data_IF_735376635154
#
_entry.id   IF_735376635154
#
_cell.length_a   1.000
_cell.length_b   1.000
_cell.length_c   1.000
_cell.angle_alpha   90.00
_cell.angle_beta   90.00
_cell.angle_gamma   90.00
#
_symmetry.space_group_name_H-M   'P 1'
#
loop_
_entity.id
_entity.type
_entity.pdbx_description
1 polymer ?
#
# COMPACT_ATOMS: atom_id res chain seq x y z
N UNK A 1 41.26 -25.33 24.80
CA UNK A 1 40.69 -25.51 22.87
C UNK A 1 39.43 -25.11 22.83
N UNK A 2 38.20 -25.58 23.68
CA UNK A 2 36.77 -25.48 23.63
C UNK A 2 36.60 -24.54 24.08
N UNK A 3 36.74 -23.55 24.75
CA UNK A 3 36.33 -21.87 25.33
C UNK A 3 37.12 -21.29 24.18
N UNK A 4 38.17 -21.43 23.82
CA UNK A 4 38.76 -20.34 22.12
C UNK A 4 37.63 -20.58 21.12
N UNK A 5 37.13 -21.72 21.08
CA UNK A 5 36.33 -22.25 19.62
C UNK A 5 34.90 -21.38 19.90
N UNK A 6 34.21 -22.06 21.27
CA UNK A 6 33.31 -21.18 21.60
C UNK A 6 32.98 -19.34 21.29
N UNK A 7 34.20 -18.83 21.97
CA UNK A 7 34.46 -17.05 21.64
C UNK A 7 34.51 -16.83 20.44
N UNK A 8 34.72 -17.79 19.78
CA UNK A 8 34.76 -17.19 18.06
C UNK A 8 33.90 -17.56 17.30
N UNK A 9 32.98 -18.40 18.27
CA UNK A 9 31.99 -18.37 17.82
C UNK A 9 30.96 -17.40 18.06
N UNK A 10 30.84 -17.11 18.77
CA UNK A 10 29.77 -16.09 19.37
C UNK A 10 30.35 -14.84 18.67
N UNK A 11 31.85 -14.92 18.10
CA UNK A 11 32.08 -13.53 17.90
C UNK A 11 32.00 -13.57 16.15
N UNK A 12 31.48 -14.76 15.58
CA UNK A 12 31.02 -14.50 14.37
C UNK A 12 29.95 -14.59 14.00
N UNK A 13 28.77 -14.92 15.00
CA UNK A 13 27.12 -15.01 15.13
C UNK A 13 26.89 -13.18 15.77
N UNK A 14 28.08 -12.75 16.13
CA UNK A 14 27.90 -11.20 16.62
C UNK A 14 27.88 -10.14 15.12
N UNK A 15 29.10 -10.55 14.36
CA UNK A 15 29.50 -10.38 13.44
C UNK A 15 28.38 -10.57 12.28
N UNK A 16 27.26 -11.40 12.42
CA UNK A 16 26.77 -11.55 11.18
C UNK A 16 25.55 -11.06 11.26
N UNK A 17 25.07 -10.78 13.20
CA UNK A 17 24.09 -9.86 13.48
C UNK A 17 24.51 -8.51 13.05
N UNK A 18 25.21 -8.05 13.25
CA UNK A 18 26.04 -6.70 12.81
C UNK A 18 25.76 -6.59 11.12
N UNK A 19 26.03 -7.29 10.23
CA UNK A 19 25.60 -7.46 9.14
C UNK A 19 24.17 -7.41 8.50
N UNK A 20 23.54 -8.26 9.39
CA UNK A 20 22.19 -8.45 9.38
C UNK A 20 21.23 -6.56 10.06
N UNK A 21 21.84 -5.73 10.49
CA UNK A 21 21.49 -4.54 11.19
C UNK A 21 21.95 -3.37 10.02
N UNK A 22 23.24 -3.65 9.25
CA UNK A 22 23.79 -2.83 8.18
C UNK A 22 22.29 -2.93 6.98
N UNK A 23 22.61 -4.40 6.72
CA UNK A 23 21.92 -4.57 5.43
C UNK A 23 20.01 -4.37 5.57
N UNK A 24 19.50 -4.29 6.84
CA UNK A 24 18.49 -4.14 7.42
C UNK A 24 18.14 -2.19 7.06
N UNK A 25 19.09 -1.55 7.31
CA UNK A 25 19.23 -0.02 7.24
C UNK A 25 19.32 0.50 5.71
N UNK A 26 20.56 -0.62 4.64
CA UNK A 26 20.44 -0.20 3.79
C UNK A 26 18.82 -0.07 2.54
N UNK A 27 18.18 -1.53 3.57
CA UNK A 27 16.77 -1.57 2.61
C UNK A 27 15.62 -1.12 3.09
N UNK A 28 16.04 -1.03 4.03
CA UNK A 28 15.01 -0.05 4.94
C UNK A 28 14.61 1.67 4.85
N UNK A 29 15.80 1.99 3.83
CA UNK A 29 16.19 3.47 3.66
C UNK A 29 16.15 3.56 2.30
N UNK A 30 15.82 2.19 1.43
CA UNK A 30 15.96 2.78 -0.12
C UNK A 30 14.65 3.40 -0.68
N UNK A 31 13.86 4.02 -0.10
CA UNK A 31 12.86 4.59 -0.58
C UNK A 31 13.50 6.26 -0.33
N UNK A 32 14.67 6.34 -0.23
CA UNK A 32 15.43 7.75 -0.52
C UNK A 32 16.07 7.57 -1.84
N UNK A 33 16.53 6.69 -2.55
CA UNK A 33 16.90 6.39 -3.63
C UNK A 33 15.86 6.70 -4.89
N UNK A 34 15.85 7.72 -5.63
CA UNK A 34 15.59 8.04 -6.87
C UNK A 34 15.78 6.54 -7.95
N UNK A 35 14.86 6.19 -8.33
CA UNK A 35 14.73 5.25 -9.34
C UNK A 35 14.92 5.40 -10.71
N UNK A 36 15.72 6.71 -11.03
CA UNK A 36 16.06 6.79 -12.35
C UNK A 36 17.69 6.64 -12.13
N UNK A 37 18.29 7.25 -10.90
CA UNK A 37 19.62 7.24 -10.72
C UNK A 37 19.93 5.75 -10.28
N UNK A 38 19.21 5.47 -9.37
CA UNK A 38 19.46 4.14 -8.95
C UNK A 38 18.53 2.78 -9.46
N UNK A 39 18.52 2.18 -10.18
CA UNK A 39 16.99 1.47 -10.52
C UNK A 39 17.14 -0.25 -10.14
N UNK A 40 18.59 -0.38 -9.67
CA UNK A 40 19.16 -1.76 -9.34
C UNK A 40 18.64 -1.93 -8.04
N UNK A 41 18.18 -0.92 -7.00
CA UNK A 41 18.22 -0.50 -5.71
C UNK A 41 16.92 0.16 -5.16
N UNK A 42 16.26 0.52 -6.03
CA UNK A 42 14.97 1.36 -5.92
C UNK A 42 14.06 0.63 -4.90
N UNK A 43 13.70 -1.15 -5.42
CA UNK A 43 12.94 -2.24 -5.04
C UNK A 43 13.46 -2.87 -4.09
N UNK A 44 15.01 -2.34 -3.25
CA UNK A 44 15.24 -3.03 -1.93
C UNK A 44 14.62 -3.24 -0.93
N UNK A 45 13.40 -2.14 -0.77
CA UNK A 45 12.44 -2.16 -0.10
C UNK A 45 11.75 -3.66 0.47
N UNK A 46 11.85 -4.08 -0.54
CA UNK A 46 10.86 -5.55 -0.41
C UNK A 46 11.83 -6.76 0.08
N UNK A 47 12.96 -5.77 0.33
CA UNK A 47 13.70 -7.19 1.38
C UNK A 47 13.60 -6.59 2.73
N UNK A 48 12.99 -5.91 3.07
CA UNK A 48 13.09 -5.37 4.22
C UNK A 48 12.04 -6.14 5.79
N UNK A 49 11.29 -6.79 5.19
CA UNK A 49 10.85 -8.21 6.06
C UNK A 49 11.72 -9.36 6.40
N UNK A 50 12.61 -9.59 5.68
CA UNK A 50 13.48 -10.60 5.54
C UNK A 50 14.40 -9.84 6.58
N UNK A 51 15.33 -8.87 6.40
CA UNK A 51 16.22 -8.64 7.39
C UNK A 51 15.26 -7.99 8.75
N UNK A 52 14.58 -7.68 8.76
CA UNK A 52 13.25 -7.61 9.81
C UNK A 52 13.63 -8.74 10.63
N UNK A 53 12.70 -9.86 10.42
CA UNK A 53 12.75 -11.17 10.70
C UNK A 53 13.87 -11.61 11.26
N UNK A 54 15.53 -11.61 10.69
CA UNK A 54 16.52 -11.73 10.89
C UNK A 54 16.76 -11.19 12.36
N UNK A 55 16.58 -9.87 12.36
CA UNK A 55 17.08 -9.03 13.29
C UNK A 55 16.26 -9.28 14.60
N UNK A 56 14.92 -9.98 14.20
CA UNK A 56 14.56 -10.13 15.52
C UNK A 56 14.48 -11.78 16.22
N UNK A 57 15.09 -12.61 14.76
CA UNK A 57 15.51 -14.03 15.15
C UNK A 57 16.99 -13.76 16.17
N UNK A 58 17.61 -12.71 15.89
CA UNK A 58 18.93 -12.67 16.44
C UNK A 58 19.13 -11.95 17.72
N UNK A 59 17.61 -11.11 17.82
CA UNK A 59 17.46 -10.54 19.25
C UNK A 59 17.10 -12.07 20.41
N UNK A 60 15.76 -12.34 19.61
CA UNK A 60 15.53 -13.44 20.61
C UNK A 60 17.32 -14.71 20.91
N UNK A 61 17.66 -14.95 20.02
CA UNK A 61 18.97 -16.03 19.91
C UNK A 61 19.60 -15.05 20.82
N UNK A 62 19.66 -13.92 21.31
CA UNK A 62 21.31 -13.28 22.16
C UNK A 62 20.18 -13.31 23.39
N UNK A 63 19.11 -13.26 23.55
CA UNK A 63 18.26 -13.55 25.19
C UNK A 63 18.61 -14.48 25.78
N UNK A 64 18.41 -15.70 25.01
CA UNK A 64 18.32 -17.23 25.51
C UNK A 64 19.85 -17.45 25.80
N UNK A 65 20.80 -16.71 25.17
CA UNK A 65 22.34 -17.45 24.79
C UNK A 65 23.73 -16.36 25.36
N UNK A 66 23.42 -14.76 25.07
CA UNK A 66 24.23 -14.33 25.59
C UNK A 66 23.49 -13.22 26.00
N UNK A 67 22.49 -12.67 26.90
CA UNK A 67 22.31 -11.21 26.87
C UNK A 67 23.10 -9.80 26.25
N UNK A 68 24.65 -9.80 26.97
CA UNK A 68 25.14 -9.00 26.92
C UNK A 68 25.04 -8.70 25.35
N UNK A 69 24.98 -9.55 24.20
CA UNK A 69 24.98 -9.09 23.09
C UNK A 69 23.33 -8.75 22.47
N UNK A 70 22.60 -8.82 23.34
CA UNK A 70 21.12 -8.12 22.89
C UNK A 70 20.88 -6.56 22.45
N UNK A 71 22.05 -5.96 22.84
CA UNK A 71 22.41 -4.54 22.50
C UNK A 71 22.27 -3.94 20.84
N UNK A 72 22.66 -5.45 19.81
CA UNK A 72 23.20 -5.04 18.69
C UNK A 72 21.47 -4.96 17.83
N UNK A 73 21.22 -5.73 18.14
CA UNK A 73 19.60 -6.00 17.41
C UNK A 73 18.48 -4.82 17.84
N UNK A 74 19.00 -4.56 19.47
CA UNK A 74 18.15 -3.30 20.07
C UNK A 74 18.30 -2.06 19.13
N UNK A 75 19.84 -1.66 18.96
CA UNK A 75 20.40 -0.93 18.21
C UNK A 75 19.50 -0.63 16.52
N UNK A 76 19.92 -2.18 15.98
CA UNK A 76 19.16 -2.39 14.86
C UNK A 76 17.75 -1.79 14.82
N UNK A 77 16.73 -2.03 15.77
CA UNK A 77 15.33 -1.90 15.72
C UNK A 77 15.28 -0.17 15.98
N UNK A 78 16.67 0.36 16.63
CA UNK A 78 16.42 1.85 17.15
C UNK A 78 17.01 2.87 15.91
N UNK A 79 17.40 2.65 15.26
CA UNK A 79 17.92 2.71 14.45
C UNK A 79 16.80 2.89 13.10
N UNK A 80 16.51 1.75 12.60
CA UNK A 80 15.70 1.64 11.95
C UNK A 80 14.28 1.96 12.25
N UNK A 81 13.94 2.41 13.40
CA UNK A 81 12.97 2.79 14.02
C UNK A 81 11.50 3.08 12.78
N UNK A 82 12.07 3.83 12.16
CA UNK A 82 11.09 4.59 10.60
C UNK A 82 10.72 3.72 9.94
N UNK A 83 11.81 2.88 8.97
CA UNK A 83 10.90 1.98 8.08
C UNK A 83 10.28 0.54 8.87
N UNK A 84 10.96 0.44 10.41
CA UNK A 84 9.81 -0.07 11.02
C UNK A 84 8.82 0.07 11.20
N UNK A 85 8.45 0.98 11.36
CA UNK A 85 6.65 1.50 11.72
C UNK A 85 6.50 1.78 10.09
N UNK A 86 6.67 2.21 9.42
CA UNK A 86 6.37 1.95 8.30
C UNK A 86 5.72 1.03 7.42
N UNK A 87 6.44 -0.01 7.59
CA UNK A 87 6.43 -1.24 7.37
C UNK A 87 5.26 -2.03 8.31
N UNK A 88 5.83 -2.26 9.73
CA UNK A 88 4.60 -3.02 10.55
C UNK A 88 4.47 -2.15 11.65
N UNK A 89 3.36 -1.13 11.30
CA UNK A 89 2.78 -0.31 12.83
C UNK A 89 2.30 -0.96 13.56
N UNK A 90 2.31 -0.70 14.90
CA UNK A 90 1.74 -0.66 16.01
C UNK A 90 1.30 0.04 16.37
N UNK A 91 -0.50 -0.18 17.08
CA UNK A 91 -0.94 1.55 17.72
C UNK A 91 -1.89 0.66 18.20
N UNK A 92 -1.93 1.64 19.24
CA UNK A 92 -3.32 1.38 20.72
C UNK A 92 -4.10 2.88 20.70
N UNK A 93 -4.37 2.99 19.50
CA UNK A 93 -5.64 3.84 19.25
C UNK A 93 -6.98 3.39 19.27
N UNK A 94 -7.85 3.91 20.18
CA UNK A 94 -9.25 3.62 20.68
C UNK A 94 -10.33 3.43 19.16
N UNK A 95 -11.71 3.54 19.59
CA UNK A 95 -12.28 3.31 18.25
C UNK A 95 -12.79 4.61 17.99
N UNK A 96 -12.86 4.86 16.69
CA UNK A 96 -13.43 6.14 15.96
C UNK A 96 -14.12 7.56 16.65
N UNK A 97 -14.17 8.52 17.08
CA UNK A 97 -15.17 9.05 17.72
C UNK A 97 -16.53 9.13 17.01
N UNK A 98 -17.61 9.54 17.24
CA UNK A 98 -18.82 9.67 16.42
C UNK A 98 -18.92 11.08 15.29
N UNK A 99 -19.63 10.84 14.58
CA UNK A 99 -19.27 11.87 13.46
C UNK A 99 -17.66 11.80 12.27
N UNK A 100 -17.13 10.29 12.63
CA UNK A 100 -15.86 9.91 11.51
C UNK A 100 -16.63 9.91 10.29
N UNK A 101 -15.88 9.98 9.33
CA UNK A 101 -16.43 9.35 8.04
C UNK A 101 -15.37 8.77 7.42
N UNK A 102 -16.03 7.22 6.78
CA UNK A 102 -15.58 6.21 6.54
C UNK A 102 -15.23 6.17 5.40
N UNK A 103 -14.07 5.71 5.03
CA UNK A 103 -13.74 5.79 3.99
C UNK A 103 -12.96 4.41 3.43
N UNK A 104 -13.22 3.73 2.12
CA UNK A 104 -13.04 2.54 1.49
C UNK A 104 -12.30 2.57 0.28
N UNK A 105 -11.08 2.10 -0.07
CA UNK A 105 -10.46 1.81 -1.00
C UNK A 105 -9.93 0.45 -1.84
N UNK A 106 -10.26 0.03 -2.88
CA UNK A 106 -10.67 -1.62 -3.01
C UNK A 106 -10.07 -1.77 -4.73
N UNK A 107 -8.99 -2.39 -4.88
CA UNK A 107 -8.90 -2.64 -6.43
C UNK A 107 -9.77 -3.35 -6.59
N UNK A 108 -10.95 -3.90 -7.50
CA UNK A 108 -11.71 -4.77 -7.54
C UNK A 108 -11.41 -5.98 -8.16
N UNK A 109 -10.55 -5.78 -9.24
CA UNK A 109 -10.24 -6.68 -10.69
C UNK A 109 -11.28 -6.92 -10.73
N UNK A 110 -11.83 -6.12 -11.84
CA UNK A 110 -12.98 -5.87 -12.50
C UNK A 110 -14.36 -6.67 -11.63
N UNK A 111 -14.52 -5.98 -10.73
CA UNK A 111 -15.75 -6.75 -9.66
C UNK A 111 -14.84 -7.94 -9.30
N UNK A 112 -13.74 -8.62 -9.27
CA UNK A 112 -13.77 -9.87 -8.76
C UNK A 112 -14.19 -11.30 -9.82
N UNK A 113 -13.52 -10.56 -10.56
CA UNK A 113 -13.96 -11.07 -12.39
C UNK A 113 -15.42 -11.56 -12.63
N UNK A 114 -16.58 -10.97 -11.97
CA UNK A 114 -17.56 -11.24 -12.30
C UNK A 114 -18.36 -11.93 -11.36
N UNK A 115 -17.72 -12.74 -10.22
CA UNK A 115 -17.72 -13.75 -9.64
C UNK A 115 -19.18 -13.17 -8.63
N UNK A 116 -19.89 -13.97 -8.28
CA UNK A 116 -21.56 -14.01 -7.82
C UNK A 116 -21.36 -14.63 -6.34
N UNK A 117 -22.08 -14.26 -5.82
CA UNK A 117 -22.75 -15.25 -4.41
C UNK A 117 -23.78 -15.65 -4.86
N UNK A 118 -24.76 -16.65 -3.97
CA UNK A 118 -25.83 -17.47 -3.79
C UNK A 118 -26.76 -16.91 -4.31
N UNK A 119 -27.34 -15.57 -4.12
CA UNK A 119 -28.25 -15.09 -4.63
C UNK A 119 -28.31 -14.15 -6.06
N UNK A 120 -27.10 -14.42 -6.14
CA UNK A 120 -26.66 -14.00 -7.85
C UNK A 120 -26.13 -12.61 -7.66
N UNK A 121 -26.15 -12.16 -6.71
CA UNK A 121 -25.38 -11.00 -6.30
C UNK A 121 -24.07 -10.77 -6.36
N UNK A 122 -23.32 -9.59 -7.35
CA UNK A 122 -21.60 -9.39 -7.41
C UNK A 122 -21.32 -9.19 -5.94
N UNK A 123 -20.16 -10.02 -5.47
CA UNK A 123 -19.81 -10.79 -4.16
C UNK A 123 -19.02 -8.94 -4.02
N UNK A 124 -18.32 -8.38 -4.52
CA UNK A 124 -17.87 -7.02 -4.39
C UNK A 124 -18.60 -5.92 -4.45
N UNK A 125 -19.89 -6.59 -4.76
CA UNK A 125 -21.26 -5.47 -4.49
C UNK A 125 -21.76 -5.64 -3.48
N UNK A 126 -22.12 -6.72 -2.91
CA UNK A 126 -22.15 -7.39 -1.87
C UNK A 126 -21.75 -6.95 -0.25
N UNK A 127 -20.44 -6.97 -0.44
CA UNK A 127 -19.30 -6.60 0.46
C UNK A 127 -19.34 -5.05 0.49
N UNK A 128 -19.59 -4.21 -0.97
CA UNK A 128 -19.58 -2.30 -0.43
C UNK A 128 -21.00 -2.30 0.32
N UNK A 129 -22.01 -2.93 0.13
CA UNK A 129 -23.21 -3.04 0.76
C UNK A 129 -23.23 -2.82 2.31
N UNK A 130 -22.70 -3.96 2.53
CA UNK A 130 -22.21 -4.59 4.00
C UNK A 130 -21.70 -3.22 4.30
N UNK A 131 -20.35 -2.70 3.92
CA UNK A 131 -19.21 -1.73 4.36
C UNK A 131 -19.99 -0.50 4.63
N UNK A 132 -21.03 -0.11 3.67
CA UNK A 132 -21.59 1.29 3.78
C UNK A 132 -20.79 2.83 4.28
N UNK A 133 -19.71 2.31 3.69
CA UNK A 133 -18.91 3.26 3.75
C UNK A 133 -19.35 4.59 3.64
N UNK A 134 -18.67 5.81 3.12
CA UNK A 134 -19.29 7.34 3.29
C UNK A 134 -18.62 7.83 1.86
N UNK A 135 -17.17 7.70 1.41
CA UNK A 135 -16.40 6.88 0.54
C UNK A 135 -15.69 6.06 0.22
N UNK A 136 -16.02 5.93 -1.48
CA UNK A 136 -15.44 4.06 -1.96
C UNK A 136 -14.63 4.99 -2.69
N UNK A 137 -13.58 4.60 -2.67
CA UNK A 137 -12.60 4.73 -4.43
C UNK A 137 -12.53 3.42 -4.67
N UNK A 138 -12.62 3.09 -5.73
CA UNK A 138 -12.39 1.70 -6.92
C UNK A 138 -11.47 2.18 -7.71
N UNK A 139 -10.80 1.12 -8.26
CA UNK A 139 -9.63 0.78 -8.93
C UNK A 139 -10.08 -0.38 -9.60
N UNK A 140 -9.85 -0.73 -11.24
CA UNK A 140 -9.90 -1.94 -11.97
C UNK A 140 -11.73 -2.04 -11.81
N UNK A 141 -12.65 -0.99 -11.98
CA UNK A 141 -13.68 -0.89 -11.07
C UNK A 141 -14.87 -0.21 -12.95
N UNK A 142 -14.39 -0.94 -13.83
CA UNK A 142 -15.44 -0.63 -15.32
C UNK A 142 -16.75 -1.28 -14.76
N UNK A 143 -18.21 -0.74 -14.98
CA UNK A 143 -18.82 -1.38 -15.23
C UNK A 143 -19.16 -1.81 -16.15
N UNK A 144 -19.93 -2.95 -16.48
CA UNK A 144 -19.58 -3.59 -17.91
C UNK A 144 -21.38 -4.75 -17.70
N UNK A 145 -22.12 -4.98 -18.67
CA UNK A 145 -23.04 -5.76 -18.86
C UNK A 145 -23.72 -5.74 -17.59
N UNK A 146 -24.19 -7.13 -16.70
CA UNK A 146 -25.15 -7.21 -15.89
C UNK A 146 -24.41 -6.51 -14.41
N UNK A 147 -23.42 -6.48 -14.27
CA UNK A 147 -22.82 -5.56 -13.36
C UNK A 147 -23.14 -4.26 -13.02
N UNK A 148 -23.02 -3.58 -14.18
CA UNK A 148 -23.23 -2.02 -14.41
C UNK A 148 -25.06 -1.80 -13.61
N UNK A 149 -26.17 -3.35 -14.39
CA UNK A 149 -27.58 -2.93 -14.11
C UNK A 149 -27.36 -3.23 -12.02
N UNK A 150 -26.59 -4.28 -11.61
CA UNK A 150 -26.69 -4.19 -10.23
C UNK A 150 -26.06 -3.00 -9.42
N UNK A 151 -25.12 -2.18 -9.98
CA UNK A 151 -24.26 -1.04 -9.98
C UNK A 151 -25.50 0.01 -9.31
N UNK A 152 -26.01 0.44 -10.76
CA UNK A 152 -27.02 1.13 -10.30
C UNK A 152 -28.54 0.81 -9.13
N UNK A 153 -29.14 -0.29 -9.70
CA UNK A 153 -29.76 -0.62 -8.62
C UNK A 153 -29.56 -0.92 -7.33
N UNK A 154 -28.34 -1.53 -6.81
CA UNK A 154 -27.88 -1.48 -5.39
C UNK A 154 -27.13 -0.68 -5.04
N UNK A 155 -26.12 0.15 -5.75
CA UNK A 155 -25.66 0.88 -5.06
C UNK A 155 -26.05 2.48 -5.14
N UNK A 156 -26.34 3.01 -6.06
CA UNK A 156 -27.06 3.98 -6.79
C UNK A 156 -27.88 4.74 -4.98
N UNK A 157 -29.03 3.42 -4.82
CA UNK A 157 -30.14 4.70 -3.50
C UNK A 157 -29.20 4.95 -2.77
N UNK A 158 -27.97 4.18 -2.19
CA UNK A 158 -26.81 4.73 -1.11
C UNK A 158 -26.00 5.60 -1.18
N UNK A 159 -25.10 5.40 -2.63
CA UNK A 159 -25.12 6.88 -3.35
C UNK A 159 -24.87 7.46 -4.08
N UNK A 160 -25.72 8.89 -3.63
CA UNK A 160 -26.10 9.18 -4.01
C UNK A 160 -25.51 9.90 -5.24
N UNK A 161 -24.03 10.38 -5.41
CA UNK A 161 -22.97 10.96 -6.04
C UNK A 161 -22.02 9.29 -6.43
N UNK A 162 -22.02 9.37 -7.88
CA UNK A 162 -21.06 8.11 -8.50
C UNK A 162 -20.56 9.32 -9.90
N UNK A 163 -19.22 8.71 -9.88
CA UNK A 163 -18.06 8.38 -11.18
C UNK A 163 -17.47 7.42 -11.32
N UNK A 164 -17.45 7.30 -12.76
CA UNK A 164 -16.87 6.75 -13.51
C UNK A 164 -15.79 7.01 -14.40
N UNK A 165 -14.58 6.94 -14.26
CA UNK A 165 -13.67 7.56 -15.22
C UNK A 165 -12.58 6.72 -15.76
N UNK A 166 -12.85 6.06 -17.10
CA UNK A 166 -12.09 5.28 -17.45
C UNK A 166 -11.04 6.07 -18.74
N UNK A 167 -9.78 5.43 -18.68
CA UNK A 167 -8.58 5.81 -18.92
C UNK A 167 -8.84 6.40 -20.88
N UNK A 168 -8.01 7.40 -21.33
CA UNK A 168 -8.35 7.75 -22.30
C UNK A 168 -7.90 7.09 -23.58
N UNK A 169 -6.83 5.99 -23.66
CA UNK A 169 -6.41 5.26 -24.46
C UNK A 169 -7.21 3.36 -23.91
N UNK A 170 -8.23 3.40 -23.06
CA UNK A 170 -8.48 2.44 -22.74
C UNK A 170 -7.81 2.10 -21.64
N UNK A 171 -8.18 0.76 -21.00
CA UNK A 171 -7.61 -0.21 -19.95
C UNK A 171 -8.58 0.02 -18.65
N UNK A 172 -7.74 0.24 -18.00
CA UNK A 172 -8.59 0.75 -16.34
C UNK A 172 -9.66 1.77 -16.35
N UNK A 173 -10.31 1.58 -15.59
CA UNK A 173 -11.48 2.56 -15.05
C UNK A 173 -11.08 2.58 -13.32
N UNK A 174 -11.64 4.04 -12.90
CA UNK A 174 -11.41 4.05 -11.53
C UNK A 174 -13.13 4.60 -11.19
N UNK A 175 -13.66 4.20 -10.26
CA UNK A 175 -15.11 4.93 -9.89
C UNK A 175 -14.58 5.17 -8.76
N UNK A 176 -15.70 6.08 -8.45
CA UNK A 176 -16.19 6.65 -6.91
C UNK A 176 -17.33 6.92 -6.85
N UNK A 177 -17.51 5.85 -5.66
CA UNK A 177 -18.68 6.10 -4.79
C UNK A 177 -19.07 7.26 -3.90
N UNK A 178 -19.88 8.06 -3.57
CA UNK A 178 -20.40 8.96 -2.07
C UNK A 178 -21.43 9.47 -2.38
N UNK A 179 -21.61 9.16 -0.63
CA UNK A 179 -22.81 10.17 0.23
C UNK A 179 -22.39 11.64 0.02
N UNK A 180 -21.40 12.05 -0.45
CA UNK A 180 -21.52 13.35 -0.05
C UNK A 180 -21.10 13.78 -1.90
N UNK A 181 -21.84 15.26 -1.89
CA UNK A 181 -22.09 15.78 -3.15
C UNK A 181 -20.39 15.93 -3.86
N UNK A 182 -20.20 15.74 -5.67
CA UNK A 182 -19.38 16.03 -6.04
C UNK A 182 -19.24 17.24 -6.97
N UNK A 183 -18.34 18.02 -6.46
CA UNK A 183 -18.59 19.36 -6.94
C UNK A 183 -17.91 19.75 -8.47
N UNK A 184 -16.34 18.82 -8.37
CA UNK A 184 -15.63 18.61 -9.71
C UNK A 184 -14.77 17.87 -9.54
N UNK A 185 -14.08 17.29 -10.86
CA UNK A 185 -13.08 16.21 -11.26
C UNK A 185 -12.21 16.27 -12.22
N UNK A 186 -11.22 16.55 -12.20
CA UNK A 186 -10.14 16.45 -13.39
C UNK A 186 -9.03 15.48 -13.43
N UNK A 187 -8.68 14.90 -13.98
CA UNK A 187 -7.61 14.07 -14.62
C UNK A 187 -6.12 14.77 -13.79
N UNK A 188 -5.20 14.13 -12.96
CA UNK A 188 -3.83 14.89 -12.65
C UNK A 188 -2.80 14.04 -14.21
N UNK A 189 -2.58 15.27 -14.65
CA UNK A 189 -1.75 14.71 -16.33
C UNK A 189 -0.33 14.06 -15.40
N UNK A 190 -0.26 12.99 -16.01
CA UNK A 190 1.05 12.39 -16.35
C UNK A 190 0.89 10.92 -17.39
N UNK A 191 2.17 10.37 -17.85
CA UNK A 191 2.25 9.70 -18.83
C UNK A 191 2.20 8.07 -18.61
N UNK A 192 1.32 7.52 -18.65
CA UNK A 192 0.52 6.29 -18.01
C UNK A 192 0.02 5.70 -19.64
N UNK A 193 0.68 3.94 -19.48
CA UNK A 193 -0.65 3.14 -20.71
C UNK A 193 -1.88 2.50 -20.58
N UNK A 194 -2.19 2.88 -19.34
CA UNK A 194 -3.97 2.70 -18.58
C UNK A 194 -3.99 2.73 -17.37
N UNK A 195 -3.28 3.42 -17.00
CA UNK A 195 -3.43 3.90 -15.35
C UNK A 195 -3.36 5.60 -15.09
N UNK A 196 -4.63 6.01 -13.95
CA UNK A 196 -4.81 7.40 -14.25
C UNK A 196 -5.03 7.91 -12.52
N UNK A 197 -4.81 8.82 -11.94
CA UNK A 197 -5.29 9.09 -10.96
C UNK A 197 -6.30 10.38 -11.24
N UNK A 198 -7.58 10.70 -10.55
CA UNK A 198 -8.70 11.50 -10.42
C UNK A 198 -8.65 12.18 -8.71
N UNK A 199 -8.69 13.81 -9.53
CA UNK A 199 -9.15 14.30 -8.39
C UNK A 199 -10.60 14.89 -8.30
N UNK A 200 -11.19 14.75 -6.86
CA UNK A 200 -12.75 14.84 -6.86
C UNK A 200 -12.41 16.45 -6.11
N UNK A 201 -13.67 17.26 -6.22
CA UNK A 201 -14.08 18.04 -4.89
C UNK A 201 -15.06 17.65 -4.49
N UNK A 202 -14.96 17.28 -3.71
CA UNK A 202 -16.46 16.96 -2.36
C UNK A 202 -16.72 18.04 -1.79
N UNK A 203 -18.16 18.10 -1.65
CA UNK A 203 -18.89 19.23 -0.78
C UNK A 203 -19.04 17.81 0.60
N UNK A 204 -18.12 18.08 1.98
CA UNK A 204 -17.93 17.23 3.07
C UNK A 204 -18.22 18.45 4.66
N UNK A 205 -19.25 18.27 5.21
CA UNK A 205 -19.94 19.26 5.92
C UNK A 205 -19.48 20.78 5.35
N UNK A 206 -20.69 21.30 4.23
CA UNK A 206 -19.85 22.62 3.49
C UNK A 206 -19.45 23.08 3.14
N UNK A 207 -18.20 22.51 3.33
CA UNK A 207 -16.21 22.51 2.86
C UNK A 207 -15.71 21.61 1.78
N UNK A 208 -15.07 22.36 0.72
CA UNK A 208 -14.29 21.38 -0.13
C UNK A 208 -13.28 20.81 0.37
N UNK A 209 -13.63 19.35 -0.03
CA UNK A 209 -12.29 18.20 0.39
C UNK A 209 -11.95 17.64 -1.23
N UNK A 210 -10.39 17.90 -1.28
CA UNK A 210 -10.27 17.20 -2.36
C UNK A 210 -10.00 16.00 -2.00
N UNK A 211 -10.24 15.03 -3.17
CA UNK A 211 -10.02 13.60 -2.96
C UNK A 211 -9.58 13.07 -4.17
N UNK A 212 -8.36 12.26 -3.94
CA UNK A 212 -7.74 11.95 -5.20
C UNK A 212 -7.75 10.27 -4.83
N UNK A 213 -8.00 9.86 -5.72
CA UNK A 213 -8.32 8.43 -6.14
C UNK A 213 -6.85 8.08 -7.30
N UNK A 214 -6.56 7.26 -6.93
CA UNK A 214 -5.23 6.90 -7.84
C UNK A 214 -4.86 5.57 -8.21
N UNK A 215 -4.02 4.59 -9.78
CA UNK A 215 -4.00 3.73 -9.82
C UNK A 215 -2.77 4.04 -10.36
N UNK A 216 -2.02 3.67 -9.80
CA UNK A 216 -0.76 4.33 -10.83
C UNK A 216 -0.28 3.24 -11.51
N UNK A 217 1.13 2.93 -12.29
CA UNK A 217 1.60 1.99 -13.01
C UNK A 217 1.33 0.84 -12.97
N UNK A 218 0.93 -0.11 -13.53
CA UNK A 218 1.17 -1.46 -12.52
C UNK A 218 2.47 -2.42 -13.42
N UNK A 219 3.13 -3.15 -12.41
CA UNK A 219 4.24 -4.02 -12.45
C UNK A 219 4.23 -4.59 -13.61
N UNK A 220 3.42 -4.75 -14.30
CA UNK A 220 3.19 -5.84 -16.14
C UNK A 220 4.29 -7.12 -15.93
N UNK A 221 3.97 -7.71 -14.74
CA UNK A 221 4.83 -9.26 -14.11
C UNK A 221 3.36 -9.97 -14.72
N UNK A 222 3.30 -10.66 -16.06
CA UNK A 222 3.01 -11.80 -16.55
C UNK A 222 2.56 -13.04 -15.79
N UNK A 223 1.93 -13.81 -15.80
CA UNK A 223 1.63 -15.21 -14.99
C UNK A 223 2.58 -15.76 -14.97
N UNK A 224 3.28 -16.06 -16.42
CA UNK A 224 4.59 -16.92 -15.98
C UNK A 224 5.62 -16.65 -14.79
N UNK A 225 5.97 -14.91 -15.30
CA UNK A 225 6.81 -14.47 -13.94
C UNK A 225 6.26 -14.41 -12.94
N UNK A 226 5.31 -14.34 -12.26
CA UNK A 226 4.47 -14.79 -11.21
C UNK A 226 4.71 -16.14 -10.49
N UNK A 227 4.81 -17.41 -11.56
CA UNK A 227 4.55 -18.73 -11.08
C UNK A 227 6.30 -19.02 -11.01
N UNK A 228 7.41 -18.44 -11.72
CA UNK A 228 8.71 -18.25 -11.37
C UNK A 228 9.18 -17.55 -10.52
N UNK A 229 8.30 -16.58 -9.92
CA UNK A 229 8.69 -16.48 -8.76
C UNK A 229 8.44 -16.54 -7.44
N UNK A 230 6.88 -17.27 -7.51
CA UNK A 230 6.30 -18.37 -6.61
C UNK A 230 7.81 -19.56 -6.13
N UNK A 231 8.19 -20.25 -7.06
CA UNK A 231 8.88 -20.96 -7.14
C UNK A 231 10.30 -20.61 -6.71
N UNK A 232 10.67 -19.81 -6.85
CA UNK A 232 12.04 -19.18 -6.78
C UNK A 232 12.07 -18.90 -4.97
N UNK A 233 10.69 -18.58 -4.40
CA UNK A 233 10.47 -18.55 -2.99
C UNK A 233 10.65 -19.90 -2.60
N UNK A 234 9.75 -20.69 -3.02
CA UNK A 234 9.82 -21.98 -2.31
C UNK A 234 10.57 -23.01 -2.38
N UNK A 235 11.88 -22.11 -3.02
CA UNK A 235 13.24 -23.09 -3.41
C UNK A 235 12.96 -24.46 -4.33
N UNK A 236 12.05 -24.26 -5.87
CA UNK A 236 11.62 -25.14 -6.04
C UNK A 236 12.56 -25.35 -7.33
N UNK A 237 13.34 -24.12 -7.67
CA UNK A 237 14.11 -24.02 -8.95
C UNK A 237 15.12 -24.05 -8.89
N UNK A 238 16.27 -24.56 -9.83
CA UNK A 238 17.28 -25.12 -10.06
C UNK A 238 17.92 -23.90 -10.10
N UNK A 239 19.57 -23.59 -9.53
CA UNK A 239 20.61 -22.29 -9.66
C UNK A 239 20.42 -21.50 -10.33
N UNK A 240 21.15 -22.07 -11.13
CA UNK A 240 21.00 -21.44 -12.76
C UNK A 240 19.70 -20.41 -13.31
N UNK A 241 18.21 -21.23 -13.06
CA UNK A 241 17.38 -20.74 -13.68
C UNK A 241 16.63 -19.59 -12.33
N UNK A 242 17.33 -20.11 -11.18
CA UNK A 242 16.59 -19.22 -10.35
C UNK A 242 17.28 -18.07 -10.05
N UNK A 243 18.67 -17.72 -10.34
CA UNK A 243 19.32 -16.63 -10.70
C UNK A 243 18.95 -15.52 -12.14
N UNK A 244 18.71 -16.29 -13.04
CA UNK A 244 17.83 -15.88 -14.29
C UNK A 244 16.42 -15.54 -13.83
N UNK A 245 15.76 -15.89 -13.51
CA UNK A 245 14.53 -15.50 -12.85
C UNK A 245 14.47 -13.90 -12.16
N UNK A 246 15.38 -14.32 -11.31
CA UNK A 246 15.61 -13.25 -9.83
C UNK A 246 16.10 -11.96 -10.49
N UNK A 247 17.14 -11.71 -11.85
CA UNK A 247 18.26 -11.20 -12.32
C UNK A 247 15.99 -10.44 -13.30
N UNK A 248 15.40 -10.85 -14.22
CA UNK A 248 14.16 -10.70 -14.61
C UNK A 248 13.18 -9.95 -14.14
N UNK A 249 13.55 -10.48 -12.78
CA UNK A 249 12.25 -9.75 -12.13
C UNK A 249 12.66 -8.31 -11.59
N UNK A 250 14.17 -8.32 -11.03
CA UNK A 250 14.98 -7.16 -10.56
C UNK A 250 14.67 -6.65 -11.35
N UNK A 251 14.81 -6.32 -13.10
CA UNK A 251 14.71 -5.63 -13.97
C UNK A 251 13.35 -5.08 -14.48
N UNK A 252 12.24 -6.12 -14.19
CA UNK A 252 10.78 -5.61 -14.24
C UNK A 252 10.38 -4.89 -13.72
N UNK A 253 10.65 -4.86 -12.17
CA UNK A 253 10.65 -4.17 -11.24
C UNK A 253 10.94 -2.45 -11.29
N UNK A 254 12.43 -3.03 -11.49
CA UNK A 254 13.14 -1.94 -11.55
C UNK A 254 12.48 -0.40 -12.98
N UNK A 255 12.20 -1.54 -14.14
CA UNK A 255 11.57 -0.12 -14.88
C UNK A 255 10.05 0.33 -14.75
N UNK A 256 9.34 -0.82 -13.90
CA UNK A 256 7.97 -0.84 -13.57
C UNK A 256 7.97 0.83 -12.37
N UNK A 257 8.89 0.88 -11.48
CA UNK A 257 9.03 1.69 -11.01
C UNK A 257 9.50 3.54 -10.93
N UNK A 258 10.54 3.02 -11.80
CA UNK A 258 10.81 4.19 -12.94
C UNK A 258 9.26 4.75 -13.96
N UNK A 259 8.79 4.00 -14.23
CA UNK A 259 7.16 4.51 -14.30
C UNK A 259 6.94 5.42 -13.26
N UNK A 260 6.51 4.63 -12.52
CA UNK A 260 5.80 4.91 -11.03
C UNK A 260 5.93 6.31 -10.72
N UNK A 261 7.44 6.79 -10.64
CA UNK A 261 8.65 7.71 -9.76
C UNK A 261 7.70 8.43 -10.52
N UNK A 262 7.68 9.73 -11.72
CA UNK A 262 7.17 10.60 -12.05
C UNK A 262 5.93 10.75 -12.22
N UNK A 263 4.88 9.91 -11.96
CA UNK A 263 3.50 9.56 -11.65
C UNK A 263 3.35 9.92 -10.41
N UNK A 264 3.75 9.67 -9.30
CA UNK A 264 4.00 9.76 -8.11
C UNK A 264 4.24 11.17 -7.60
N UNK A 265 5.26 11.88 -8.49
CA UNK A 265 6.08 13.04 -8.38
C UNK A 265 4.58 14.27 -9.04
N UNK A 266 3.98 13.93 -9.53
CA UNK A 266 2.56 14.92 -10.41
C UNK A 266 2.01 14.55 -9.64
N UNK A 267 1.35 13.18 -9.03
CA UNK A 267 0.10 13.75 -7.92
C UNK A 267 0.80 14.54 -6.12
N UNK A 268 2.05 13.79 -6.02
CA UNK A 268 2.34 15.20 -4.73
C UNK A 268 2.73 16.48 -5.54
N UNK A 269 2.95 16.76 -6.71
CA UNK A 269 2.69 18.04 -7.14
C UNK A 269 1.33 18.56 -7.12
N UNK A 270 0.11 18.36 -7.88
CA UNK A 270 -0.82 18.52 -7.75
C UNK A 270 -1.55 18.82 -6.11
N UNK A 271 -0.82 17.91 -5.12
CA UNK A 271 -1.30 18.12 -3.88
C UNK A 271 -1.04 19.61 -2.96
N UNK A 272 0.20 20.06 -3.24
CA UNK A 272 1.59 20.76 -3.60
C UNK A 272 0.56 22.19 -3.75
N UNK A 273 0.16 22.19 -4.56
CA UNK A 273 -0.75 23.13 -5.35
C UNK A 273 -1.61 23.61 -4.81
N UNK A 274 -2.90 22.29 -4.43
CA UNK A 274 -3.92 22.64 -3.69
C UNK A 274 -3.38 22.80 -2.35
N UNK A 275 -2.44 23.00 -1.33
CA UNK A 275 -2.03 23.48 -0.63
C UNK A 275 -3.23 24.38 0.56
N UNK A 276 -3.87 23.78 2.33
CA UNK A 276 -4.84 24.40 2.47
C UNK A 276 -6.20 24.11 2.14
N UNK A 277 -6.18 22.93 1.68
CA UNK A 277 -7.51 22.30 1.08
C UNK A 277 -7.32 20.98 1.78
N UNK A 278 -8.36 20.97 2.27
CA UNK A 278 -8.35 19.11 3.39
C UNK A 278 -8.22 18.16 2.09
N UNK A 279 -7.84 16.99 2.26
CA UNK A 279 -7.12 16.51 1.28
C UNK A 279 -7.50 14.56 2.23
N UNK A 280 -7.72 14.06 1.49
CA UNK A 280 -8.21 12.50 1.52
C UNK A 280 -7.90 12.24 0.09
N UNK A 281 -6.91 10.87 0.10
CA UNK A 281 -6.41 10.32 -0.54
C UNK A 281 -6.13 8.89 -0.95
N UNK A 282 -6.73 7.97 -1.70
CA UNK A 282 -6.98 6.72 -2.04
C UNK A 282 -6.14 6.17 -3.18
N UNK A 283 -5.83 4.81 -2.92
CA UNK A 283 -5.71 3.94 -4.36
C UNK A 283 -4.69 3.05 -4.17
N UNK A 284 -4.67 2.50 -5.32
CA UNK A 284 -3.33 0.93 -5.41
C UNK A 284 -1.85 1.85 -5.69
N UNK A 285 -1.05 2.02 -5.41
CA UNK A 285 0.13 3.20 -5.72
C UNK A 285 1.12 1.44 -6.58
N UNK A 286 1.13 0.54 -6.96
CA UNK A 286 1.71 -0.52 -7.26
C UNK A 286 2.85 -0.50 -6.91
N UNK A 287 3.16 -0.38 -5.76
CA UNK A 287 4.50 -0.35 -5.17
C UNK A 287 4.88 -0.15 -3.34
N UNK A 288 5.55 -0.91 -2.84
CA UNK A 288 5.08 -1.06 -1.03
C UNK A 288 5.34 -0.19 -0.54
N UNK A 289 5.08 -0.01 0.60
CA UNK A 289 5.31 1.11 1.59
C UNK A 289 7.22 1.82 2.07
N UNK A 290 7.86 0.79 1.92
CA UNK A 290 9.48 1.32 1.95
C UNK A 290 9.80 1.45 0.07
N UNK A 291 9.00 2.34 -0.72
CA UNK A 291 9.36 2.64 -1.74
C UNK A 291 9.45 4.26 -2.30
N UNK A 292 10.42 4.60 -2.94
CA UNK A 292 10.12 6.08 -4.04
C UNK A 292 8.79 6.65 -3.88
N UNK A 293 8.24 5.55 -4.45
CA UNK A 293 6.60 6.49 -4.86
C UNK A 293 5.59 6.72 -3.83
N UNK A 294 5.72 5.51 -2.53
CA UNK A 294 4.92 6.10 -1.41
C UNK A 294 5.17 7.14 -0.33
N UNK A 295 6.99 7.23 -0.51
CA UNK A 295 7.80 8.38 0.06
C UNK A 295 7.22 9.35 -0.67
N UNK A 296 7.02 9.86 -1.95
CA UNK A 296 7.25 10.87 -2.41
C UNK A 296 5.72 11.48 -2.46
N UNK A 297 4.73 10.81 -2.45
CA UNK A 297 3.37 10.92 -1.81
C UNK A 297 3.33 11.36 -0.69
N UNK A 298 3.67 10.53 0.42
CA UNK A 298 3.63 10.97 1.90
C UNK A 298 3.68 11.94 2.04
N UNK A 299 4.34 12.25 1.84
CA UNK A 299 5.79 13.54 1.98
C UNK A 299 4.89 14.96 2.66
N UNK A 300 3.23 14.99 2.50
CA UNK A 300 3.08 16.68 2.77
C UNK A 300 1.40 15.74 3.04
N UNK A 301 1.61 14.05 3.46
CA UNK A 301 -0.15 13.57 3.74
C UNK A 301 0.70 12.33 5.26
N UNK A 302 -0.37 12.07 6.09
CA UNK A 302 -0.14 11.14 7.17
C UNK A 302 -0.94 10.13 6.54
N UNK A 303 0.13 8.98 6.61
CA UNK A 303 -0.81 7.69 5.78
C UNK A 303 -1.14 7.21 7.41
N UNK A 304 -2.38 6.88 7.04
CA UNK A 304 -3.65 6.31 7.40
C UNK A 304 -3.30 5.10 8.80
N UNK A 305 -2.68 4.39 7.62
CA UNK A 305 -2.41 3.14 7.98
C UNK A 305 -1.31 2.81 9.31
N UNK A 306 -0.15 3.62 9.00
CA UNK A 306 0.93 3.39 10.02
C UNK A 306 0.23 4.46 11.27
N UNK A 307 -0.29 5.40 11.02
CA UNK A 307 -0.96 6.45 12.37
C UNK A 307 -2.44 5.05 13.08
N UNK A 308 -3.16 4.48 12.41
CA UNK A 308 -3.79 3.57 13.07
C UNK A 308 -4.21 2.21 12.91
N UNK A 309 -3.26 1.58 11.98
CA UNK A 309 -3.50 0.11 11.46
C UNK A 309 -2.33 -0.49 12.28
N UNK A 310 -2.20 -1.89 12.20
CA UNK A 310 -1.43 -2.82 12.58
C UNK A 310 -1.16 -4.28 12.21
N UNK A 311 0.32 -3.99 12.23
CA UNK A 311 0.95 -5.33 11.25
C UNK A 311 1.60 -4.78 10.10
N UNK A 312 1.41 -5.48 8.88
CA UNK A 312 2.13 -5.31 7.83
C UNK A 312 0.90 -5.20 6.96
N UNK A 313 -0.25 -5.37 6.72
CA UNK A 313 -1.53 -4.49 6.15
C UNK A 313 -1.64 -5.59 4.39
N UNK A 314 -0.89 -6.15 4.84
CA UNK A 314 -0.95 -6.89 2.77
C UNK A 314 -1.97 -6.67 2.42
N UNK A 315 -2.11 -6.02 1.49
CA UNK A 315 -3.36 -5.51 0.64
C UNK A 315 -3.36 -6.72 -0.73
N UNK A 316 -2.01 -6.47 -1.18
CA UNK A 316 -2.10 -7.78 -2.29
C UNK A 316 -0.99 -9.03 -2.18
N UNK A 317 -2.16 -10.14 -2.60
CA UNK A 317 -1.71 -11.33 -2.21
C UNK A 317 -1.67 -12.15 -3.34
N UNK A 318 -1.79 -12.14 -4.56
CA UNK A 318 -1.56 -13.03 -5.55
C UNK A 318 0.23 -13.36 -5.62
N UNK A 319 0.15 -14.60 -6.30
CA UNK A 319 1.53 -14.87 -7.30
C UNK A 319 2.84 -14.86 -5.91
N UNK A 320 2.66 -15.08 -5.34
CA UNK A 320 3.74 -15.33 -4.15
C UNK A 320 4.01 -13.72 -3.66
N UNK A 321 3.57 -12.80 -3.92
CA UNK A 321 3.71 -11.86 -3.46
C UNK A 321 2.61 -11.19 -2.46
N UNK A 322 3.28 -10.69 -1.16
CA UNK A 322 2.58 -10.55 -0.24
C UNK A 322 3.13 -9.16 0.23
N UNK A 323 2.61 -7.64 -0.21
CA UNK A 323 2.65 -6.32 0.37
C UNK A 323 1.81 -5.79 0.23
N UNK A 324 1.84 -4.58 0.92
CA UNK A 324 0.97 -3.04 1.29
C UNK A 324 0.88 -2.34 0.12
N UNK A 325 0.06 -2.62 -1.08
CA UNK A 325 0.18 -1.32 -2.09
C UNK A 325 -1.26 -0.29 -1.91
N UNK A 326 -1.93 -1.07 -1.95
CA UNK A 326 -2.97 0.16 -1.50
C UNK A 326 -3.36 0.76 -0.55
N UNK A 327 -3.34 2.30 -0.09
CA UNK A 327 -3.20 2.85 0.58
C UNK A 327 -4.84 4.16 0.81
N UNK A 328 -4.96 4.84 2.12
CA UNK A 328 -5.33 5.49 2.29
C UNK A 328 -4.56 7.06 3.12
N UNK A 329 -4.64 7.99 2.72
CA UNK A 329 -4.22 8.95 2.98
C UNK A 329 -4.66 10.19 3.50
N UNK A 330 -4.00 10.95 4.38
CA UNK A 330 -5.22 12.52 4.26
C UNK A 330 -4.28 13.67 4.95
N UNK A 331 -4.74 14.62 4.70
CA UNK A 331 -3.89 16.23 5.47
C UNK A 331 -3.91 16.13 6.75
N UNK A 332 -3.06 17.14 7.58
CA UNK A 332 -3.02 16.58 9.13
C UNK A 332 -4.27 17.96 9.95
N UNK A 333 -5.16 17.84 9.53
CA UNK A 333 -6.26 18.62 9.48
C UNK A 333 -7.47 17.11 9.99
N UNK A 334 -7.38 15.94 9.33
CA UNK A 334 -7.93 14.83 9.83
C UNK A 334 -7.14 13.80 10.21
N UNK A 335 -7.83 13.16 11.50
CA UNK A 335 -7.15 11.84 12.10
C UNK A 335 -7.63 11.10 11.92
N UNK A 336 -6.77 9.62 11.79
CA UNK A 336 -6.97 8.48 11.45
C UNK A 336 -7.21 7.59 12.62
N UNK A 337 -8.37 6.48 12.14
CA UNK A 337 -8.88 5.24 12.97
C UNK A 337 -9.16 4.55 12.50
N UNK A 338 -9.06 3.00 13.08
CA UNK A 338 -9.08 2.05 13.05
C UNK A 338 -8.66 1.49 11.53
N UNK A 339 -7.89 2.54 11.15
CA UNK A 339 -7.33 1.29 9.76
C UNK A 339 -6.70 0.03 9.53
N UNK A 340 -7.34 -0.60 8.52
CA UNK A 340 -7.02 -2.30 8.64
C UNK A 340 -7.26 -2.36 6.53
N UNK A 341 -6.84 -3.48 6.44
CA UNK A 341 -7.00 -3.95 5.06
C UNK A 341 -7.67 -5.42 5.85
N UNK A 342 -8.77 -5.28 5.32
CA UNK A 342 -9.81 -6.35 5.59
C UNK A 342 -9.56 -7.54 4.58
N UNK A 343 -9.53 -8.63 4.85
CA UNK A 343 -9.41 -10.07 4.31
C UNK A 343 -10.29 -10.84 3.95
N UNK A 344 -11.43 -10.33 4.42
CA UNK A 344 -12.58 -10.56 4.85
C UNK A 344 -13.07 -11.48 3.31
N UNK A 345 -12.85 -10.65 2.10
CA UNK A 345 -13.10 -10.64 0.83
C UNK A 345 -11.90 -11.01 0.33
N UNK A 346 -11.91 -12.15 -0.61
CA UNK A 346 -10.59 -12.39 -1.22
C UNK A 346 -11.25 -12.65 -2.96
N UNK A 347 -11.97 -12.23 -3.35
CA UNK A 347 -12.43 -12.65 -5.33
C UNK A 347 -11.76 -11.45 -5.76
N UNK A 348 -11.14 -10.85 -5.63
CA UNK A 348 -9.85 -10.03 -5.74
C UNK A 348 -8.48 -10.21 -5.41
N UNK A 349 -7.62 -9.91 -6.81
CA UNK A 349 -6.08 -10.64 -6.29
C UNK A 349 -5.52 -9.09 -4.99
N UNK A 350 -6.52 -8.21 -4.43
CA UNK A 350 -6.33 -7.06 -3.37
C UNK A 350 -7.37 -7.60 -2.64
N UNK A 351 -6.91 -7.20 -1.46
CA UNK A 351 -7.95 -6.99 0.05
C UNK A 351 -8.07 -5.55 -0.23
N UNK A 352 -9.67 -4.87 0.51
CA UNK A 352 -9.71 -3.81 0.69
C UNK A 352 -9.20 -3.03 1.54
N UNK A 353 -8.95 -1.44 1.87
CA UNK A 353 -8.57 -0.87 2.52
C UNK A 353 -9.44 -0.14 3.30
N UNK A 354 -9.92 -0.34 4.71
CA UNK A 354 -10.47 0.69 4.99
C UNK A 354 -9.73 1.93 6.09
N UNK A 355 -10.62 3.13 6.31
CA UNK A 355 -10.36 4.16 7.78
C UNK A 355 -11.17 5.12 7.94
N UNK A 356 -11.46 5.11 9.08
CA UNK A 356 -12.36 6.45 9.75
C UNK A 356 -11.36 7.68 9.79
N UNK A 357 -12.48 8.54 9.34
CA UNK A 357 -11.41 9.87 9.29
C UNK A 357 -12.17 10.74 10.59
N UNK A 358 -11.82 11.01 11.21
CA UNK A 358 -12.01 12.61 11.80
C UNK A 358 -11.93 13.26 11.63
N UNK A 359 -12.54 15.09 11.52
CA UNK A 359 -12.44 16.34 11.60
C UNK A 359 -11.29 16.90 12.42
N UNK A 360 -10.09 17.11 13.07
CA UNK A 360 -9.63 17.88 14.22
C UNK A 360 -10.49 19.12 14.32
N UNK A 361 -10.63 19.62 15.16
CA UNK A 361 -10.83 21.07 15.82
C UNK A 361 -9.90 21.92 15.48
N UNK A 362 -10.25 23.17 14.56
CA UNK A 362 -9.34 23.87 14.46
C UNK A 362 -8.63 24.38 15.93
N UNK A 363 -7.28 24.35 15.66
CA UNK A 363 -6.72 24.93 16.57
C UNK A 363 -7.33 26.75 16.77
N UNK A 364 -7.55 26.94 17.85
CA UNK A 364 -7.80 28.23 18.43
C UNK A 364 -6.57 28.95 18.31
N UNK A 365 -6.27 30.14 17.25
CA UNK A 365 -5.24 30.72 17.43
C UNK A 365 -5.34 31.66 18.54
#
# INVERSE_FOLDING_TARGET
MLNGLRDFTVKMVAGANVATVAFMLLVGYSDLLNPERFPAFCNAGLLFPVFLSLNLGFLIFWVIFRARYVLIPLLGFLVSFVPVRQYMPVNMKGDAPKGSIKVLSYNTWGFGNQTKDEDGVNICLSYLLEQNADIVCLQEAQPTGRNAEQIDSLLKPIYAYQDVTVHPHGGNALMLLSKYPILSKELIPYESQGNMSVAYRLKINDKPVLLINNHLETTGLSKEDRQQFKKLVVGKLQVDTAEQTSKLLVVKLAEATKKRAPQAEAVARYIREHRGMSTILCGDFNDGPISYVHRTIAKNLVDCYVESGNGPGISYHRGGFFVRIDNIMCSEDWEPYECKVDDKIAVSDHYPIICKLKKRPKKQK
#
